data_IF_327026535810
#
_entry.id   IF_327026535810
#
_cell.length_a   1.000
_cell.length_b   1.000
_cell.length_c   1.000
_cell.angle_alpha   90.00
_cell.angle_beta   90.00
_cell.angle_gamma   90.00
#
_symmetry.space_group_name_H-M   'P 1'
#
loop_
_entity.id
_entity.type
_entity.pdbx_description
1 polymer ?
#
# COMPACT_ATOMS: atom_id res chain seq x y z
N UNK A 1 1.72 5.03 -25.14
CA UNK A 1 1.83 6.03 -23.87
C UNK A 1 2.76 5.53 -22.65
N UNK A 2 3.58 6.06 -22.12
CA UNK A 2 4.75 5.61 -21.35
C UNK A 2 4.07 6.80 -19.93
N UNK A 3 3.54 5.94 -18.92
CA UNK A 3 2.94 6.28 -17.72
C UNK A 3 4.17 6.44 -16.87
N UNK A 4 4.04 7.39 -16.03
CA UNK A 4 4.95 8.25 -15.17
C UNK A 4 4.98 7.35 -13.95
N UNK A 5 5.80 7.57 -13.44
CA UNK A 5 5.90 7.24 -12.28
C UNK A 5 4.76 7.59 -10.62
N UNK A 6 4.89 9.02 -10.99
CA UNK A 6 3.68 9.79 -10.41
C UNK A 6 2.20 9.44 -10.82
N UNK A 7 1.81 9.54 -12.05
CA UNK A 7 0.62 8.77 -12.53
C UNK A 7 0.36 7.44 -12.31
N UNK A 8 1.07 6.55 -12.08
CA UNK A 8 1.03 5.41 -11.91
C UNK A 8 0.20 5.35 -10.05
N UNK A 9 1.23 5.95 -9.65
CA UNK A 9 1.15 6.14 -7.95
C UNK A 9 -0.35 6.67 -7.49
N UNK A 10 -0.47 8.31 -8.28
CA UNK A 10 -1.79 8.83 -8.27
C UNK A 10 -3.02 8.07 -8.35
N UNK A 11 -2.84 7.26 -9.72
CA UNK A 11 -4.00 6.25 -9.99
C UNK A 11 -4.28 5.55 -8.92
N UNK A 12 -3.29 4.48 -8.60
CA UNK A 12 -4.04 3.59 -7.43
C UNK A 12 -4.37 4.73 -6.12
N UNK A 13 -4.03 5.99 -5.38
CA UNK A 13 -4.37 6.66 -4.54
C UNK A 13 -5.83 6.74 -4.64
N UNK A 14 -5.97 6.97 -5.88
CA UNK A 14 -7.44 7.68 -6.76
C UNK A 14 -8.44 6.71 -6.05
N UNK A 15 -7.92 5.09 -6.56
CA UNK A 15 -9.06 4.09 -6.63
C UNK A 15 -9.14 3.68 -5.05
N UNK A 16 -7.86 4.22 -4.22
CA UNK A 16 -8.04 3.58 -2.56
C UNK A 16 -8.77 4.86 -2.31
N UNK A 17 -9.28 5.60 -2.69
CA UNK A 17 -9.97 7.07 -1.96
C UNK A 17 -11.19 6.56 -1.98
N UNK A 18 -11.47 6.18 -3.77
CA UNK A 18 -12.69 5.85 -4.00
C UNK A 18 -13.61 4.59 -3.90
N UNK A 19 -12.84 3.57 -4.19
CA UNK A 19 -13.66 1.95 -3.86
C UNK A 19 -12.75 0.84 -3.18
N UNK A 20 -11.06 0.85 -3.29
CA UNK A 20 -10.05 -0.59 -3.13
C UNK A 20 -10.00 0.18 -1.32
N UNK A 21 -10.35 0.65 -0.47
CA UNK A 21 -10.13 0.98 0.86
C UNK A 21 -11.20 0.19 1.01
N UNK A 22 -12.62 0.60 1.19
CA UNK A 22 -13.75 -0.25 1.67
C UNK A 22 -13.98 -1.57 0.94
N UNK A 23 -13.70 -1.82 -0.44
CA UNK A 23 -14.12 -3.66 -1.05
C UNK A 23 -12.46 -4.15 -0.18
N UNK A 24 -11.32 -3.53 -0.51
CA UNK A 24 -10.16 -4.27 0.09
C UNK A 24 -10.02 -4.69 1.86
N UNK A 25 -10.78 -4.02 2.63
CA UNK A 25 -11.52 -4.17 3.64
C UNK A 25 -10.20 -3.83 4.57
N UNK A 26 -9.22 -2.13 4.28
CA UNK A 26 -8.22 -2.01 4.85
C UNK A 26 -8.39 -1.82 5.81
N UNK A 27 -9.29 -1.19 6.46
CA UNK A 27 -9.82 -0.98 8.13
C UNK A 27 -9.43 -1.98 9.12
N UNK A 28 -10.08 -3.50 8.69
CA UNK A 28 -9.30 -5.14 9.22
C UNK A 28 -8.40 -4.56 8.88
N UNK A 29 -7.45 -4.86 7.81
CA UNK A 29 -5.90 -5.20 7.71
C UNK A 29 -5.38 -4.39 8.47
N UNK A 30 -5.35 -3.22 8.59
CA UNK A 30 -4.41 -1.95 8.82
C UNK A 30 -4.70 -2.47 10.38
N UNK A 31 -5.67 -2.35 10.93
CA UNK A 31 -5.75 -2.79 12.38
C UNK A 31 -4.74 -4.34 13.20
N UNK A 32 -4.77 -4.61 11.83
CA UNK A 32 -3.75 -6.11 12.40
C UNK A 32 -2.11 -6.01 12.44
N UNK A 33 -1.80 -4.74 11.23
CA UNK A 33 -0.35 -4.71 11.36
C UNK A 33 0.29 -4.17 12.64
N UNK A 34 1.57 -4.65 12.49
CA UNK A 34 2.11 -4.15 13.75
C UNK A 34 3.49 -3.45 14.06
N UNK A 35 3.31 -3.14 12.45
CA UNK A 35 4.34 -1.80 12.17
C UNK A 35 3.64 -1.35 10.67
N UNK A 36 3.90 0.07 10.77
CA UNK A 36 4.78 0.64 9.10
C UNK A 36 5.50 0.08 7.98
N UNK A 37 5.53 -0.85 8.01
CA UNK A 37 6.74 -1.82 7.60
C UNK A 37 6.00 -3.26 6.82
N UNK A 38 5.19 -3.50 7.66
CA UNK A 38 4.35 -4.59 7.68
C UNK A 38 2.72 -4.16 6.77
N UNK A 39 2.52 -2.71 6.73
CA UNK A 39 1.43 -1.75 6.35
C UNK A 39 1.68 -2.38 4.50
N UNK A 40 3.72 -1.65 4.83
CA UNK A 40 3.85 -1.82 3.22
C UNK A 40 4.04 -3.04 2.29
N UNK A 41 4.30 -4.44 3.61
CA UNK A 41 4.65 -5.51 2.69
C UNK A 41 3.05 -5.21 2.39
N UNK A 42 2.25 -5.75 3.24
CA UNK A 42 1.12 -5.79 2.71
C UNK A 42 0.59 -5.03 1.56
N UNK A 43 0.65 -3.79 1.35
CA UNK A 43 0.48 -3.40 0.07
C UNK A 43 0.87 -3.77 -1.18
N UNK A 44 1.86 -4.05 -0.94
CA UNK A 44 2.93 -4.72 -2.26
C UNK A 44 2.63 -6.18 -2.49
N UNK A 45 1.96 -7.17 -1.40
CA UNK A 45 1.53 -8.65 -1.80
C UNK A 45 -0.20 -8.54 -2.19
N UNK A 46 -1.50 -7.37 -1.67
CA UNK A 46 -2.28 -7.74 -1.94
C UNK A 46 -1.91 -7.15 -3.91
N UNK A 47 -1.38 -6.21 -4.28
CA UNK A 47 -1.12 -5.44 -5.68
C UNK A 47 -0.86 -6.44 -6.46
N UNK A 48 0.24 -7.32 -5.98
CA UNK A 48 0.79 -8.64 -6.70
C UNK A 48 -0.22 -9.52 -7.03
N UNK A 49 -1.57 -10.24 -6.05
CA UNK A 49 -1.97 -11.43 -6.15
C UNK A 49 -3.24 -11.39 -7.12
N UNK A 50 -3.38 -10.02 -7.58
CA UNK A 50 -4.47 -9.66 -8.27
C UNK A 50 -5.13 -10.81 -9.81
N UNK A 51 -5.63 -11.45 -9.37
CA UNK A 51 -6.01 -12.65 -10.48
C UNK A 51 -6.91 -12.26 -12.09
N UNK A 52 -5.40 -11.52 -13.27
CA UNK A 52 -5.84 -11.48 -14.58
C UNK A 52 -5.64 -12.59 -14.90
N UNK A 53 -6.14 -13.66 -15.24
CA UNK A 53 -5.94 -15.32 -16.01
C UNK A 53 -5.53 -15.61 -16.89
N UNK A 54 -5.07 -14.65 -17.97
CA UNK A 54 -4.58 -15.26 -19.09
C UNK A 54 -3.33 -14.30 -19.40
N UNK A 55 -2.44 -14.20 -18.76
CA UNK A 55 -1.30 -13.80 -19.15
C UNK A 55 0.39 -14.59 -18.58
N UNK A 56 0.20 -15.69 -18.38
CA UNK A 56 1.48 -16.64 -18.16
C UNK A 56 2.75 -16.20 -17.19
N UNK A 57 3.80 -16.43 -17.32
CA UNK A 57 4.90 -16.67 -16.05
C UNK A 57 6.10 -15.31 -16.65
N UNK A 58 5.25 -13.83 -17.13
CA UNK A 58 5.75 -12.91 -17.40
C UNK A 58 4.61 -11.66 -16.61
N UNK A 59 3.35 -12.02 -15.72
CA UNK A 59 2.63 -11.33 -15.20
C UNK A 59 3.69 -10.64 -13.90
N UNK A 60 4.75 -11.48 -12.84
CA UNK A 60 5.41 -11.62 -11.40
C UNK A 60 6.03 -10.45 -12.11
N UNK A 61 6.85 -10.51 -13.22
CA UNK A 61 7.90 -9.82 -13.30
C UNK A 61 6.99 -8.65 -14.06
N UNK A 62 6.47 -8.19 -14.42
CA UNK A 62 5.33 -6.71 -15.13
C UNK A 62 5.17 -6.46 -13.72
N UNK A 63 4.53 -7.19 -12.65
CA UNK A 63 3.98 -6.35 -11.24
C UNK A 63 5.37 -6.01 -10.38
N UNK A 64 6.44 -6.75 -10.43
CA UNK A 64 7.49 -6.75 -10.34
C UNK A 64 8.22 -5.25 -10.53
N UNK A 65 8.30 -5.20 -11.68
CA UNK A 65 8.40 -3.59 -12.35
C UNK A 65 7.78 -2.51 -12.21
N UNK A 66 6.50 -2.83 -12.29
CA UNK A 66 5.39 -1.52 -12.40
C UNK A 66 5.41 -1.44 -10.65
N UNK A 67 5.65 -2.27 -9.88
CA UNK A 67 5.60 -2.21 -8.04
C UNK A 67 6.87 -1.35 -7.92
N UNK A 68 7.84 -1.49 -8.76
CA UNK A 68 9.44 -0.76 -8.28
C UNK A 68 8.85 0.94 -8.76
N UNK A 69 8.37 1.33 -9.74
CA UNK A 69 7.81 2.44 -9.76
C UNK A 69 6.56 3.27 -9.24
N UNK A 70 6.15 2.69 -8.05
CA UNK A 70 5.10 2.98 -7.29
C UNK A 70 5.73 3.95 -5.99
N UNK A 71 5.14 4.61 -5.50
CA UNK A 71 5.29 5.33 -4.12
C UNK A 71 4.70 4.71 -3.42
N UNK A 72 4.88 3.31 -2.42
CA UNK A 72 4.45 2.94 -1.65
C UNK A 72 3.63 3.36 -0.34
N UNK A 73 4.81 4.32 -0.15
CA UNK A 73 4.81 5.36 1.04
C UNK A 73 3.71 6.02 0.92
N UNK A 74 3.87 6.92 -0.19
CA UNK A 74 2.30 7.98 -0.79
C UNK A 74 1.14 7.07 -0.28
N UNK A 75 1.14 5.92 -0.80
CA UNK A 75 -0.06 5.11 -0.71
C UNK A 75 -0.41 4.83 0.92
N UNK A 76 0.46 4.62 1.15
CA UNK A 76 0.11 3.86 2.63
C UNK A 76 0.26 5.33 4.00
N UNK A 77 0.40 6.12 3.09
CA UNK A 77 0.08 7.56 4.23
C UNK A 77 -1.36 8.10 3.62
N UNK A 78 -1.81 7.87 2.87
CA UNK A 78 -3.28 7.98 2.49
C UNK A 78 -4.18 6.92 2.79
N UNK A 79 -3.50 5.49 3.46
CA UNK A 79 -4.74 4.85 3.61
C UNK A 79 -4.82 5.06 5.26
N UNK A 80 -3.35 5.42 5.73
CA UNK A 80 -3.56 5.52 7.33
C UNK A 80 -4.36 6.58 7.51
N UNK A 81 -4.37 8.09 6.35
CA UNK A 81 -5.20 9.09 6.99
C UNK A 81 -6.61 8.90 7.15
N UNK A 82 -6.94 8.01 6.36
CA UNK A 82 -8.60 7.28 5.74
C UNK A 82 -9.02 6.63 6.86
N UNK A 83 -7.97 5.43 7.39
CA UNK A 83 -7.71 4.56 8.82
C UNK A 83 -8.27 5.71 9.73
N UNK A 84 -7.18 7.14 10.13
CA UNK A 84 -7.36 7.84 10.84
C UNK A 84 -8.82 8.73 11.30
N UNK A 85 -9.49 8.86 9.88
CA UNK A 85 -10.62 9.27 10.08
C UNK A 85 -11.75 8.48 11.04
N UNK A 86 -12.04 7.67 11.31
CA UNK A 86 -12.30 6.43 11.82
C UNK A 86 -11.72 5.80 13.53
N UNK A 87 -10.63 5.90 13.45
CA UNK A 87 -9.94 5.37 14.39
C UNK A 87 -8.83 6.93 15.04
N UNK A 88 -8.90 6.70 16.25
CA UNK A 88 -8.40 7.56 17.06
C UNK A 88 -6.49 7.32 17.22
N UNK A 89 -5.84 6.14 17.02
CA UNK A 89 -4.92 5.98 16.56
C UNK A 89 -4.36 4.67 15.77
N UNK A 90 -2.62 4.63 15.42
CA UNK A 90 -2.70 3.55 14.99
C UNK A 90 -2.42 2.20 15.40
N UNK A 91 -2.42 1.02 15.31
CA UNK A 91 -2.67 -0.32 16.23
C UNK A 91 -0.79 -0.44 16.14
N UNK A 92 -0.08 0.27 15.35
CA UNK A 92 1.73 0.48 15.78
C UNK A 92 2.39 1.66 15.73
N UNK A 93 1.20 2.40 16.79
CA UNK A 93 2.00 3.98 17.05
C UNK A 93 2.65 3.45 18.41
N UNK A 94 3.63 3.66 18.70
CA UNK A 94 4.05 4.17 19.90
C UNK A 94 4.38 5.54 20.64
N UNK A 95 3.58 6.56 21.68
CA UNK A 95 3.51 7.53 21.68
C UNK A 95 3.39 8.80 20.50
N UNK A 96 2.58 8.67 19.95
CA UNK A 96 1.62 9.30 18.56
C UNK A 96 2.91 9.15 17.41
N UNK A 97 3.88 8.30 17.26
CA UNK A 97 5.18 8.45 16.78
C UNK A 97 4.52 7.25 15.56
N UNK A 98 4.64 7.26 13.94
CA UNK A 98 4.60 6.24 13.20
C UNK A 98 6.00 5.50 13.39
N UNK A 99 6.24 4.49 13.94
CA UNK A 99 7.38 4.34 13.68
C UNK A 99 7.69 3.29 12.45
N UNK A 100 8.41 4.36 11.41
CA UNK A 100 8.80 4.47 9.79
C UNK A 100 9.86 3.23 10.43
N UNK A 101 9.90 2.03 10.04
CA UNK A 101 11.40 1.33 10.46
C UNK A 101 12.48 1.56 10.07
N UNK A 102 13.64 2.03 10.83
CA UNK A 102 14.79 2.74 10.03
C UNK A 102 15.39 1.22 8.89
N UNK A 103 15.73 2.02 7.91
CA UNK A 103 16.40 1.57 6.47
C UNK A 103 17.89 1.42 7.59
N UNK A 104 18.36 -0.31 8.37
CA UNK A 104 19.48 -0.66 8.19
C UNK A 104 20.30 -0.33 7.31
N UNK A 105 20.99 0.86 7.27
CA UNK A 105 22.28 0.76 6.33
C UNK A 105 23.51 -0.22 6.86
N UNK A 106 23.22 -1.56 6.39
CA UNK A 106 24.74 -2.20 5.91
C UNK A 106 25.67 -1.43 4.96
#
# INVERSE_FOLDING_TARGET
MIFTSEEITETIIDAMLRYLYDLGKWDTKISLCKSYTELIVLLKTETSSYNIVDAGTVRPVINTVVGNYIDWDAIADVLINRYLEKHESLPFEVNGKVVKGEKASG
#
